data_IF_196328929131
#
_entry.id   IF_196328929131
#
_cell.length_a   1.000
_cell.length_b   1.000
_cell.length_c   1.000
_cell.angle_alpha   90.00
_cell.angle_beta   90.00
_cell.angle_gamma   90.00
#
_symmetry.space_group_name_H-M   'P 1'
#
loop_
_entity.id
_entity.type
_entity.pdbx_description
1 polymer ?
#
# COMPACT_ATOMS: atom_id res chain seq x y z
N UNK A 1 -31.16 7.27 -18.09
CA UNK A 1 -30.30 5.98 -17.52
C UNK A 1 -29.47 5.93 -18.25
N UNK A 2 -28.32 6.88 -17.55
CA UNK A 2 -26.60 7.30 -17.51
C UNK A 2 -26.28 5.50 -17.85
N UNK A 3 -25.85 5.60 -19.17
CA UNK A 3 -25.18 4.38 -19.44
C UNK A 3 -23.33 4.37 -18.88
N UNK A 4 -22.93 4.89 -18.19
CA UNK A 4 -21.47 4.78 -17.43
C UNK A 4 -21.65 3.64 -16.49
N UNK A 5 -20.31 3.20 -16.91
CA UNK A 5 -19.67 1.89 -15.80
C UNK A 5 -19.53 2.93 -14.92
N UNK A 6 -20.52 1.84 -13.29
CA UNK A 6 -19.58 2.77 -12.16
C UNK A 6 -18.12 2.14 -12.10
N UNK A 7 -17.37 3.73 -12.05
CA UNK A 7 -16.11 3.59 -11.55
C UNK A 7 -15.76 2.28 -10.05
N UNK A 8 -15.81 1.40 -10.92
CA UNK A 8 -14.84 0.69 -9.38
C UNK A 8 -13.86 0.07 -9.54
N UNK A 9 -13.43 -0.45 -8.12
CA UNK A 9 -12.19 -1.34 -8.43
C UNK A 9 -12.45 -2.62 -8.92
N UNK A 10 -11.90 -3.62 -9.59
CA UNK A 10 -11.95 -5.02 -10.16
C UNK A 10 -11.48 -5.90 -9.38
N UNK A 11 -12.29 -7.21 -9.58
CA UNK A 11 -11.82 -8.13 -8.71
C UNK A 11 -10.70 -9.04 -9.48
N UNK A 12 -9.96 -9.43 -8.35
CA UNK A 12 -8.68 -10.45 -9.05
C UNK A 12 -9.03 -11.21 -10.12
N UNK A 13 -10.64 -11.95 -10.80
CA UNK A 13 -11.19 -12.55 -11.66
C UNK A 13 -11.14 -11.87 -12.19
N UNK A 14 -11.54 -10.44 -12.62
CA UNK A 14 -12.03 -9.58 -13.31
C UNK A 14 -10.46 -9.17 -13.95
N UNK A 15 -9.58 -8.73 -13.07
CA UNK A 15 -8.65 -8.11 -13.58
C UNK A 15 -7.50 -9.66 -14.63
N UNK A 16 -7.66 -10.83 -14.39
CA UNK A 16 -7.18 -11.65 -14.96
C UNK A 16 -7.87 -12.34 -16.40
N UNK A 17 -9.53 -11.81 -16.37
CA UNK A 17 -10.03 -11.64 -17.36
C UNK A 17 -10.14 -10.67 -18.30
N UNK A 18 -8.96 -9.50 -18.10
CA UNK A 18 -8.75 -8.37 -19.05
C UNK A 18 -7.45 -8.69 -19.40
N UNK A 19 -6.31 -9.11 -18.12
CA UNK A 19 -5.32 -9.30 -18.63
C UNK A 19 -5.39 -10.97 -19.91
N UNK A 20 -6.00 -11.78 -19.96
CA UNK A 20 -6.14 -12.57 -21.29
C UNK A 20 -6.68 -12.12 -22.10
N UNK A 21 -7.39 -11.04 -22.06
CA UNK A 21 -7.85 -10.29 -23.58
C UNK A 21 -7.23 -9.55 -24.17
N UNK A 22 -5.99 -8.78 -23.25
CA UNK A 22 -4.84 -8.17 -23.94
C UNK A 22 -3.90 -9.00 -24.61
N UNK A 23 -3.81 -10.07 -23.75
CA UNK A 23 -2.65 -11.58 -24.37
C UNK A 23 -3.41 -12.10 -25.89
N UNK A 24 -5.17 -12.16 -25.70
CA UNK A 24 -5.53 -13.04 -27.14
C UNK A 24 -5.43 -12.00 -28.30
N UNK A 25 -5.80 -10.46 -27.73
CA UNK A 25 -5.49 -9.06 -29.23
C UNK A 25 -3.96 -9.35 -29.70
N UNK A 26 -2.97 -9.23 -28.66
CA UNK A 26 -1.40 -9.12 -29.54
C UNK A 26 -0.93 -10.48 -29.08
N UNK A 27 -0.91 -11.89 -29.54
CA UNK A 27 -0.94 -12.61 -29.19
C UNK A 27 0.77 -12.89 -29.44
N UNK A 28 1.40 -12.36 -30.49
CA UNK A 28 2.88 -12.31 -31.12
C UNK A 28 3.75 -11.46 -29.45
N UNK A 29 2.98 -10.69 -29.11
CA UNK A 29 4.22 -9.93 -27.79
C UNK A 29 3.61 -9.52 -26.66
N UNK A 30 2.01 -10.36 -25.98
CA UNK A 30 1.71 -10.25 -25.14
C UNK A 30 1.92 -11.84 -24.70
N UNK A 31 2.41 -12.36 -23.66
CA UNK A 31 1.98 -13.86 -22.56
C UNK A 31 1.47 -13.71 -20.88
N UNK A 32 0.31 -14.38 -20.92
CA UNK A 32 0.04 -14.65 -19.55
C UNK A 32 0.60 -15.83 -19.42
N UNK A 33 1.08 -15.73 -18.21
CA UNK A 33 1.29 -17.49 -16.94
C UNK A 33 1.19 -16.95 -15.41
N UNK A 34 0.98 -18.25 -15.34
CA UNK A 34 1.05 -18.86 -13.57
C UNK A 34 2.48 -18.91 -13.01
N UNK A 35 2.74 -18.32 -12.06
CA UNK A 35 3.95 -17.73 -11.24
C UNK A 35 4.25 -18.79 -9.89
N UNK A 36 3.05 -18.90 -9.95
CA UNK A 36 2.49 -19.86 -8.18
C UNK A 36 1.52 -19.61 -8.08
N UNK A 37 1.02 -19.91 -6.74
CA UNK A 37 -0.23 -20.19 -5.95
C UNK A 37 -0.01 -19.59 -4.50
N UNK A 38 -1.51 -18.75 -3.93
CA UNK A 38 -1.22 -18.44 -2.56
C UNK A 38 -1.59 -19.51 -1.17
N UNK A 39 -1.77 -19.06 -0.37
CA UNK A 39 -2.00 -20.28 0.69
C UNK A 39 -2.89 -20.97 0.58
N UNK A 40 -3.95 -20.21 0.09
CA UNK A 40 -5.49 -20.57 -0.21
C UNK A 40 -5.28 -21.02 -1.55
N UNK A 41 -4.03 -21.77 -2.42
CA UNK A 41 -4.20 -22.46 -3.88
C UNK A 41 -4.75 -21.39 -4.76
N UNK A 42 -5.21 -20.13 -4.90
CA UNK A 42 -5.24 -18.83 -6.06
C UNK A 42 -4.13 -18.87 -6.49
N UNK A 43 -4.32 -18.74 -8.08
CA UNK A 43 -2.85 -18.61 -9.21
C UNK A 43 -2.77 -17.16 -9.06
N UNK A 44 -1.08 -17.04 -8.72
CA UNK A 44 -0.61 -15.76 -9.78
C UNK A 44 -0.38 -15.65 -10.79
N UNK A 45 -1.01 -14.92 -11.56
CA UNK A 45 -0.29 -14.88 -13.09
C UNK A 45 0.42 -13.04 -12.76
N UNK A 46 1.28 -13.87 -13.78
CA UNK A 46 2.05 -12.69 -14.74
C UNK A 46 1.70 -12.26 -16.00
N UNK A 47 1.09 -10.90 -16.59
CA UNK A 47 0.99 -10.13 -17.66
C UNK A 47 2.72 -10.20 -18.49
N UNK A 48 3.22 -10.76 -19.39
CA UNK A 48 4.84 -9.62 -19.49
C UNK A 48 4.22 -9.40 -21.13
N UNK A 49 4.92 -8.22 -21.50
CA UNK A 49 4.50 -7.45 -22.55
C UNK A 49 6.25 -6.68 -23.36
N UNK A 50 6.19 -7.80 -24.37
CA UNK A 50 8.03 -7.59 -25.23
C UNK A 50 8.46 -8.71 -24.87
N UNK A 51 10.01 -8.85 -25.22
CA UNK A 51 10.79 -10.18 -25.44
C UNK A 51 12.43 -9.62 -25.07
N UNK A 52 12.70 -8.29 -24.75
CA UNK A 52 13.56 -7.90 -24.38
C UNK A 52 14.78 -8.40 -23.08
N UNK A 53 15.70 -8.41 -23.05
CA UNK A 53 16.42 -8.51 -21.60
C UNK A 53 16.31 -8.03 -20.59
N UNK A 54 16.55 -6.15 -21.02
CA UNK A 54 15.94 -5.56 -19.60
C UNK A 54 14.68 -5.30 -19.55
N UNK A 55 14.28 -5.69 -18.25
CA UNK A 55 13.12 -5.60 -17.40
C UNK A 55 12.45 -4.90 -16.15
N UNK A 56 11.32 -4.62 -16.50
CA UNK A 56 10.66 -4.20 -15.73
C UNK A 56 9.38 -4.53 -15.07
N UNK A 57 9.30 -4.64 -13.86
CA UNK A 57 8.69 -5.24 -13.29
C UNK A 57 7.49 -4.42 -12.39
N UNK A 58 6.11 -5.02 -12.39
CA UNK A 58 5.28 -4.00 -11.60
C UNK A 58 4.59 -5.27 -10.95
N UNK A 59 4.33 -4.80 -9.47
CA UNK A 59 3.70 -5.63 -9.14
C UNK A 59 2.21 -4.50 -8.78
N UNK A 60 1.58 -5.46 -8.30
CA UNK A 60 -0.05 -5.35 -7.43
C UNK A 60 -0.69 -5.80 -6.67
N UNK A 61 -1.58 -5.29 -6.21
CA UNK A 61 -2.53 -6.30 -4.97
C UNK A 61 -1.72 -6.98 -3.93
N UNK A 62 -0.15 -6.25 -3.57
CA UNK A 62 0.27 -6.52 -2.32
C UNK A 62 -0.15 -6.55 -0.74
N UNK A 63 -1.35 -5.31 -0.81
CA UNK A 63 -2.23 -5.44 0.19
C UNK A 63 -3.96 -5.19 -0.31
N UNK A 64 -4.36 -5.85 0.69
CA UNK A 64 -6.11 -6.64 0.23
C UNK A 64 -7.06 -5.01 -0.19
N UNK A 65 -6.03 -3.89 1.15
CA UNK A 65 -7.12 -3.03 1.38
C UNK A 65 -6.84 -1.24 0.03
N UNK A 66 -5.78 -1.82 -0.68
CA UNK A 66 -4.97 -1.02 -1.60
C UNK A 66 -5.53 -1.28 -3.00
N UNK A 67 -6.82 -1.14 -3.91
CA UNK A 67 -7.46 -1.75 -4.70
C UNK A 67 -6.82 -1.06 -6.34
N UNK A 68 -6.03 0.04 -5.98
CA UNK A 68 -5.98 1.35 -7.29
C UNK A 68 -4.87 0.44 -7.83
N UNK A 69 -4.00 -0.13 -7.40
CA UNK A 69 -2.93 -0.78 -8.32
C UNK A 69 -3.70 -1.71 -9.10
N UNK A 70 -4.21 -2.37 -9.19
CA UNK A 70 -4.93 -3.54 -10.16
C UNK A 70 -5.58 -2.54 -11.53
N UNK A 71 -6.17 -1.32 -11.11
CA UNK A 71 -6.61 -0.56 -12.36
C UNK A 71 -5.59 0.21 -13.14
N UNK A 72 -4.06 0.38 -12.41
CA UNK A 72 -3.12 1.05 -12.67
C UNK A 72 -2.70 0.08 -13.40
N UNK A 73 -2.50 -1.19 -13.50
CA UNK A 73 -0.97 -1.92 -14.09
C UNK A 73 -2.29 -2.32 -15.25
N UNK A 74 -3.23 -2.56 -15.60
CA UNK A 74 -3.98 -2.84 -16.68
C UNK A 74 -4.17 -1.50 -17.53
N UNK A 75 -4.18 -0.08 -17.15
CA UNK A 75 -3.86 0.98 -17.75
C UNK A 75 -2.39 1.15 -18.56
N UNK A 76 -1.17 1.10 -17.32
CA UNK A 76 -0.12 1.21 -17.76
C UNK A 76 0.14 -0.09 -18.92
N UNK A 77 -0.29 -1.38 -18.42
CA UNK A 77 0.27 -2.30 -19.55
C UNK A 77 -0.51 -2.32 -21.37
N UNK A 78 -1.87 -1.85 -21.46
CA UNK A 78 -2.59 -1.04 -22.54
C UNK A 78 -1.46 -0.19 -23.39
N UNK A 79 -1.41 1.15 -22.42
CA UNK A 79 -0.05 1.85 -22.77
C UNK A 79 0.90 1.92 -23.36
N UNK A 80 1.79 0.55 -22.65
CA UNK A 80 2.94 0.00 -23.12
C UNK A 80 2.37 -0.92 -24.68
N UNK A 81 1.30 -1.24 -24.43
CA UNK A 81 1.39 -2.09 -25.91
C UNK A 81 0.88 -1.32 -27.22
N UNK A 82 -0.04 -0.29 -26.93
CA UNK A 82 0.11 0.30 -27.91
C UNK A 82 1.44 1.83 -28.37
N UNK A 83 2.11 2.27 -27.26
CA UNK A 83 3.21 3.18 -27.17
C UNK A 83 4.51 1.92 -27.48
N UNK A 84 5.07 1.95 -28.67
CA UNK A 84 6.22 1.03 -28.88
C UNK A 84 7.13 1.69 -28.15
N UNK A 85 7.61 2.48 -28.12
CA UNK A 85 8.43 3.22 -27.68
C UNK A 85 9.23 3.18 -26.10
N UNK A 86 7.84 2.69 -25.67
CA UNK A 86 8.21 2.41 -23.78
C UNK A 86 8.28 1.04 -23.99
N UNK A 87 8.48 0.03 -24.77
CA UNK A 87 9.03 -1.39 -24.62
C UNK A 87 10.35 -1.52 -25.89
N UNK A 88 10.61 -0.50 -26.40
CA UNK A 88 11.52 -0.03 -27.34
C UNK A 88 13.04 -1.14 -26.30
N UNK A 89 13.61 -2.07 -26.70
CA UNK A 89 14.55 -2.32 -25.80
C UNK A 89 14.21 -2.66 -24.50
N UNK A 90 13.21 -2.56 -24.17
CA UNK A 90 12.68 -3.19 -22.99
C UNK A 90 11.28 -3.91 -22.11
N UNK A 91 11.36 -5.14 -21.89
CA UNK A 91 10.17 -5.94 -21.63
C UNK A 91 9.19 -5.34 -20.51
N UNK A 92 8.39 -5.46 -20.11
CA UNK A 92 7.25 -5.26 -19.21
C UNK A 92 6.24 -6.53 -18.32
N UNK A 93 6.44 -6.59 -16.92
CA UNK A 93 6.12 -7.60 -16.58
C UNK A 93 5.42 -7.13 -15.35
N UNK A 94 4.11 -7.39 -15.09
CA UNK A 94 3.13 -7.24 -14.68
C UNK A 94 2.49 -8.10 -13.67
N UNK A 95 2.93 -8.24 -12.40
CA UNK A 95 2.51 -9.52 -11.39
C UNK A 95 0.85 -9.02 -10.75
N UNK A 96 0.13 -9.54 -11.51
CA UNK A 96 -1.74 -9.42 -11.19
C UNK A 96 -2.11 -8.88 -10.16
N UNK A 97 -1.89 -9.61 -8.85
CA UNK A 97 -2.07 -9.24 -7.26
C UNK A 97 -1.15 -10.04 -6.95
N UNK A 98 -0.56 -9.66 -6.15
CA UNK A 98 0.13 -10.49 -5.10
C UNK A 98 0.01 -11.21 -4.23
N UNK A 99 -1.50 -10.52 -3.41
CA UNK A 99 -1.85 -11.67 -2.53
C UNK A 99 -3.65 -11.59 -2.89
N UNK A 100 -3.73 -12.64 -3.48
CA UNK A 100 -5.08 -12.86 -4.61
C UNK A 100 -5.47 -13.86 -2.79
N UNK A 101 -5.18 -14.04 -1.95
CA UNK A 101 -6.08 -14.41 -0.75
C UNK A 101 -6.66 -13.43 0.09
N UNK A 102 -6.10 -12.54 0.44
CA UNK A 102 -6.05 -11.21 0.65
C UNK A 102 -7.11 -9.67 0.31
N UNK A 103 -7.18 -10.09 -0.89
CA UNK A 103 -8.08 -9.29 -1.98
C UNK A 103 -9.48 -10.01 -2.47
N UNK A 104 -9.44 -11.18 -1.82
CA UNK A 104 -10.79 -11.87 -1.76
C UNK A 104 -11.77 -11.67 -0.51
N UNK A 105 -11.04 -11.09 0.43
CA UNK A 105 -11.23 -11.18 1.81
C UNK A 105 -11.46 -9.30 2.02
N UNK A 106 -11.39 -8.43 1.30
CA UNK A 106 -11.63 -7.01 1.23
C UNK A 106 -12.83 -6.90 0.02
N UNK A 107 -14.01 -6.39 0.92
CA UNK A 107 -15.35 -6.23 0.14
C UNK A 107 -15.74 -5.17 0.00
N UNK A 108 -15.00 -3.55 -0.17
CA UNK A 108 -15.79 -2.42 -0.65
C UNK A 108 -15.03 -1.98 -2.37
N UNK A 109 -16.00 -2.34 -3.04
CA UNK A 109 -15.20 -2.36 -4.11
C UNK A 109 -15.57 -0.79 -5.07
N UNK A 110 -16.63 -0.05 -4.41
CA UNK A 110 -16.88 0.98 -4.80
C UNK A 110 -17.44 2.04 -3.24
N UNK A 111 -16.41 2.32 -2.49
CA UNK A 111 -16.88 3.05 -1.52
C UNK A 111 -17.58 4.35 -1.45
N UNK A 112 -18.55 4.64 -0.81
CA UNK A 112 -19.16 6.10 -0.97
C UNK A 112 -18.86 7.36 0.07
N UNK A 113 -18.09 6.78 1.29
CA UNK A 113 -17.12 7.35 2.50
C UNK A 113 -16.44 6.57 3.05
N UNK A 114 -15.59 7.13 3.97
CA UNK A 114 -14.27 6.28 4.83
C UNK A 114 -15.70 5.11 5.59
N UNK A 115 -16.48 5.71 6.23
CA UNK A 115 -17.24 4.28 7.02
C UNK A 115 -17.77 3.38 6.34
N UNK A 116 -18.02 3.58 5.07
CA UNK A 116 -18.09 2.51 3.64
C UNK A 116 -17.06 1.54 3.62
N UNK A 117 -15.80 2.17 3.52
CA UNK A 117 -14.75 1.71 2.95
C UNK A 117 -14.43 0.90 4.16
N UNK A 118 -14.68 1.20 5.60
CA UNK A 118 -13.91 0.69 6.40
C UNK A 118 -14.77 -0.65 6.87
N UNK A 119 -16.12 -0.70 6.69
CA UNK A 119 -17.08 -1.57 6.55
C UNK A 119 -16.65 -3.15 5.87
N UNK A 120 -15.80 -2.99 4.80
CA UNK A 120 -15.34 -4.02 4.05
C UNK A 120 -14.04 -4.15 4.25
N UNK A 121 -13.28 -3.56 5.38
CA UNK A 121 -11.85 -3.38 5.32
C UNK A 121 -11.27 -5.41 5.76
N UNK A 122 -10.00 -5.31 5.09
CA UNK A 122 -9.11 -6.38 5.38
C UNK A 122 -7.68 -5.68 4.99
N UNK A 123 -6.78 -5.66 6.04
CA UNK A 123 -5.67 -6.17 5.66
C UNK A 123 -4.51 -7.06 6.39
N UNK A 124 -3.72 -7.67 5.89
CA UNK A 124 -3.52 -9.27 6.60
C UNK A 124 -2.52 -8.85 7.38
N UNK A 125 -1.88 -9.35 8.60
CA UNK A 125 -1.07 -9.21 9.07
C UNK A 125 0.66 -9.23 8.52
N UNK A 126 1.45 -8.49 9.16
CA UNK A 126 2.48 -8.27 8.74
C UNK A 126 3.11 -9.89 8.39
N UNK A 127 3.62 -10.88 8.99
CA UNK A 127 3.85 -11.64 8.31
C UNK A 127 3.45 -12.25 7.41
N UNK A 128 1.72 -11.79 7.38
CA UNK A 128 0.63 -12.65 6.06
C UNK A 128 1.11 -12.22 4.38
N UNK A 129 1.05 -11.00 4.69
CA UNK A 129 1.34 -9.55 3.63
C UNK A 129 2.93 -10.16 2.57
N UNK A 130 2.69 -10.66 1.50
CA UNK A 130 3.16 -11.04 0.14
C UNK A 130 5.06 -10.24 0.38
N UNK A 131 4.97 -8.73 0.42
CA UNK A 131 6.19 -8.12 0.82
C UNK A 131 6.96 -7.77 1.78
N UNK A 132 5.99 -7.86 2.98
CA UNK A 132 6.96 -7.50 4.38
C UNK A 132 7.31 -8.79 5.42
N UNK A 133 6.88 -9.97 4.57
CA UNK A 133 6.99 -11.57 5.49
C UNK A 133 8.08 -11.80 5.78
N UNK A 134 9.64 -11.37 4.96
CA UNK A 134 10.64 -11.50 4.61
C UNK A 134 11.22 -10.79 6.33
N UNK A 135 10.89 -9.30 6.20
CA UNK A 135 10.87 -8.72 6.92
C UNK A 135 10.53 -9.10 8.44
N UNK A 136 9.96 -10.03 8.85
CA UNK A 136 9.63 -10.58 10.39
C UNK A 136 9.27 -12.14 10.59
N UNK A 137 9.89 -12.81 9.33
CA UNK A 137 9.41 -14.34 9.32
C UNK A 137 11.05 -14.72 8.28
N UNK A 138 11.27 -15.86 9.13
CA UNK A 138 12.87 -16.53 8.60
C UNK A 138 12.40 -17.22 7.19
N UNK A 139 13.36 -17.59 6.45
CA UNK A 139 13.22 -18.33 4.96
C UNK A 139 12.03 -19.55 4.88
N UNK A 140 11.89 -20.20 5.82
CA UNK A 140 11.78 -21.76 5.62
C UNK A 140 10.60 -21.19 5.81
N UNK A 141 9.38 -19.75 6.55
CA UNK A 141 8.31 -20.05 6.98
C UNK A 141 7.70 -18.85 5.95
N UNK A 142 8.52 -18.09 5.05
CA UNK A 142 7.84 -17.44 4.05
C UNK A 142 6.69 -18.02 3.49
N UNK A 143 5.49 -17.38 3.07
CA UNK A 143 4.32 -17.29 2.84
C UNK A 143 4.43 -17.71 1.42
N UNK A 144 4.04 -18.73 -0.25
CA UNK A 144 3.88 -19.29 -0.80
C UNK A 144 4.15 -18.03 -1.95
N UNK A 145 2.97 -17.05 -1.72
CA UNK A 145 3.19 -15.76 -2.63
C UNK A 145 4.38 -14.87 -2.47
N UNK A 146 5.09 -14.50 -1.34
CA UNK A 146 6.57 -14.34 -0.94
C UNK A 146 7.81 -15.03 -1.88
N UNK A 147 7.58 -16.39 -1.66
CA UNK A 147 8.72 -16.96 -2.67
C UNK A 147 7.90 -16.71 -4.07
N UNK A 148 6.98 -16.98 -4.64
CA UNK A 148 6.33 -16.90 -6.47
C UNK A 148 6.98 -15.36 -6.38
N UNK A 149 6.92 -14.35 -5.38
CA UNK A 149 7.57 -12.68 -5.81
C UNK A 149 8.80 -13.08 -6.39
N UNK A 150 9.42 -13.36 -4.81
CA UNK A 150 11.23 -13.31 -5.23
C UNK A 150 11.64 -14.09 -5.97
N UNK A 151 11.13 -15.38 -6.62
CA UNK A 151 11.41 -16.37 -7.90
C UNK A 151 11.17 -15.92 -9.26
N UNK A 152 9.96 -14.81 -9.80
CA UNK A 152 9.70 -13.56 -10.44
C UNK A 152 10.80 -12.77 -10.40
N UNK A 153 11.06 -12.18 -9.19
CA UNK A 153 12.31 -11.03 -9.42
C UNK A 153 13.84 -11.84 -9.92
N UNK A 154 13.79 -13.24 -9.44
CA UNK A 154 15.11 -14.12 -9.69
C UNK A 154 15.12 -14.44 -11.15
N UNK A 155 14.10 -14.39 -11.54
CA UNK A 155 14.41 -15.27 -13.06
C UNK A 155 13.79 -13.92 -14.22
N UNK A 156 13.48 -12.96 -13.95
CA UNK A 156 13.30 -11.21 -14.66
C UNK A 156 14.78 -10.53 -14.43
N UNK A 157 14.80 -10.54 -13.29
CA UNK A 157 16.21 -9.61 -12.92
C UNK A 157 16.19 -8.28 -13.17
N UNK A 158 15.15 -7.67 -12.77
CA UNK A 158 14.49 -6.25 -13.19
C UNK A 158 15.24 -5.73 -12.64
N UNK A 159 15.74 -4.28 -14.05
CA UNK A 159 16.55 -2.98 -13.47
C UNK A 159 15.89 -2.34 -12.33
N UNK A 160 14.34 -2.12 -12.99
CA UNK A 160 13.20 -1.45 -11.61
C UNK A 160 12.03 -2.75 -11.45
N UNK A 161 11.71 -2.53 -10.11
CA UNK A 161 10.74 -3.32 -10.08
C UNK A 161 9.73 -2.02 -9.46
N UNK A 162 8.66 -2.13 -9.74
CA UNK A 162 7.38 -0.78 -9.02
C UNK A 162 6.29 -1.57 -8.69
N UNK A 163 6.25 -1.21 -7.40
CA UNK A 163 5.47 -2.00 -6.43
C UNK A 163 4.20 -0.78 -6.10
N UNK A 164 2.74 -1.04 -6.64
CA UNK A 164 1.50 0.04 -6.59
C UNK A 164 1.01 -0.46 -5.17
N UNK A 165 1.00 0.85 -4.47
CA UNK A 165 0.27 0.77 -3.28
C UNK A 165 -0.84 1.81 -3.48
N UNK A 166 -1.60 2.09 -2.43
CA UNK A 166 -1.97 3.04 -1.80
C UNK A 166 -2.69 3.75 -0.54
N UNK A 167 -3.05 4.65 -0.66
CA UNK A 167 -3.42 4.90 1.07
C UNK A 167 -4.68 5.38 0.79
N UNK A 168 -5.74 5.08 1.90
CA UNK A 168 -6.82 5.29 2.24
C UNK A 168 -7.28 6.89 2.39
N UNK A 169 -6.26 7.55 2.92
CA UNK A 169 -6.47 8.90 3.67
C UNK A 169 -5.24 9.57 3.91
N UNK A 170 -4.33 10.86 2.98
CA UNK A 170 -3.61 11.48 2.78
C UNK A 170 -3.00 12.22 1.37
N UNK A 171 -1.65 11.93 1.28
CA UNK A 171 -1.97 12.52 0.19
C UNK A 171 -0.57 11.25 -1.13
N UNK A 172 0.02 11.86 -1.89
CA UNK A 172 0.57 10.76 -3.01
C UNK A 172 2.42 11.14 -2.33
N UNK A 173 3.03 9.64 -2.47
CA UNK A 173 4.34 9.85 -1.86
C UNK A 173 4.97 8.99 -2.83
N UNK A 174 6.38 8.58 -2.97
CA UNK A 174 7.14 7.40 -3.24
C UNK A 174 8.19 7.12 -2.43
N UNK A 175 8.56 5.75 -2.13
CA UNK A 175 9.97 5.37 -1.54
C UNK A 175 10.78 4.46 -2.43
N UNK A 176 11.79 5.21 -2.42
CA UNK A 176 13.24 4.07 -3.25
C UNK A 176 13.90 3.79 -2.71
N UNK A 177 14.44 2.74 -3.04
CA UNK A 177 15.37 1.31 -2.10
C UNK A 177 16.36 2.23 -2.46
N UNK A 178 16.82 2.70 -3.87
CA UNK A 178 17.62 3.66 -4.38
C UNK A 178 17.01 4.52 -5.07
N UNK A 179 18.05 5.75 -5.32
CA UNK A 179 17.43 7.07 -5.98
C UNK A 179 17.40 7.35 -7.51
N UNK A 180 16.63 7.63 -7.85
CA UNK A 180 16.16 8.07 -9.29
C UNK A 180 16.16 9.43 -9.98
N UNK A 181 16.84 9.92 -10.12
CA UNK A 181 17.54 10.65 -10.20
C UNK A 181 16.18 11.32 -11.27
N UNK A 182 15.89 12.70 -11.25
CA UNK A 182 14.83 13.66 -12.20
C UNK A 182 13.44 12.85 -12.13
N UNK A 183 13.22 11.70 -11.23
CA UNK A 183 11.56 11.38 -10.67
C UNK A 183 10.65 12.26 -10.07
N UNK A 184 11.59 12.99 -9.90
CA UNK A 184 10.59 14.07 -8.43
C UNK A 184 9.67 15.21 -9.68
N UNK A 185 10.33 15.65 -10.26
CA UNK A 185 9.47 16.52 -11.06
C UNK A 185 8.33 16.41 -12.02
N UNK A 186 8.31 14.76 -12.38
CA UNK A 186 7.11 14.51 -13.09
C UNK A 186 6.03 13.96 -12.64
N UNK A 187 6.54 13.45 -11.33
CA UNK A 187 5.71 12.72 -10.57
C UNK A 187 4.86 14.63 -9.65
N UNK A 188 5.86 15.34 -9.40
CA UNK A 188 5.07 16.44 -8.65
C UNK A 188 4.06 17.38 -9.43
N UNK A 189 4.62 17.32 -10.58
CA UNK A 189 3.85 17.81 -11.78
C UNK A 189 2.12 16.86 -12.18
N UNK A 190 2.72 15.40 -12.42
CA UNK A 190 1.32 14.63 -12.39
C UNK A 190 0.33 14.91 -11.08
N UNK A 191 1.06 15.12 -10.20
CA UNK A 191 0.06 15.34 -8.89
C UNK A 191 -0.60 16.63 -8.77
N UNK A 192 0.33 17.58 -8.95
CA UNK A 192 -0.51 19.17 -9.12
C UNK A 192 -1.64 19.27 -10.48
N UNK A 193 -1.68 18.17 -11.64
CA UNK A 193 -2.13 18.59 -12.90
C UNK A 193 -3.69 17.48 -12.19
N UNK A 194 -3.37 16.70 -11.84
CA UNK A 194 -4.81 15.81 -10.95
C UNK A 194 -5.09 16.43 -9.39
N UNK A 195 -4.71 17.17 -8.98
CA UNK A 195 -5.17 17.94 -7.72
C UNK A 195 -4.89 16.69 -6.82
N UNK A 196 -3.84 16.00 -6.89
CA UNK A 196 -3.61 15.46 -5.53
C UNK A 196 -2.30 15.68 -4.56
N UNK A 197 -2.54 16.31 -3.37
CA UNK A 197 -1.52 16.66 -2.46
C UNK A 197 -0.50 15.41 -2.63
N UNK A 198 0.66 16.38 -2.46
CA UNK A 198 2.13 15.52 -2.30
C UNK A 198 2.16 15.04 -0.66
N UNK A 199 2.56 14.17 -0.44
CA UNK A 199 2.61 13.72 1.03
C UNK A 199 4.16 13.77 1.39
N UNK A 200 4.50 15.17 1.73
CA UNK A 200 6.06 15.80 1.61
C UNK A 200 6.86 15.26 3.29
N UNK A 201 6.27 14.38 3.91
CA UNK A 201 6.37 14.38 5.22
C UNK A 201 5.61 12.74 5.75
N UNK A 202 5.87 11.82 4.76
CA UNK A 202 5.30 10.48 5.22
C UNK A 202 5.43 9.79 6.28
N UNK A 203 4.33 9.11 7.27
CA UNK A 203 4.81 8.55 7.97
C UNK A 203 6.01 7.22 7.92
N UNK A 204 5.36 6.62 6.95
CA UNK A 204 5.67 5.20 6.73
C UNK A 204 7.46 5.46 6.24
N UNK A 205 8.17 6.65 6.02
CA UNK A 205 9.62 7.07 5.33
C UNK A 205 9.98 8.55 6.39
N UNK A 206 9.58 8.25 7.84
CA UNK A 206 10.11 9.04 8.59
C UNK A 206 11.67 8.60 8.55
N UNK A 207 12.34 9.70 8.77
CA UNK A 207 13.89 9.37 8.63
C UNK A 207 13.96 9.26 7.29
N UNK A 208 13.94 8.98 6.15
CA UNK A 208 14.56 8.72 5.01
C UNK A 208 14.61 9.88 4.13
N UNK A 209 15.97 10.29 3.79
CA UNK A 209 15.97 11.59 3.09
C UNK A 209 15.43 11.51 1.53
N UNK A 210 15.27 12.83 0.92
CA UNK A 210 14.34 12.81 0.24
C UNK A 210 14.76 13.31 -1.33
N UNK A 211 14.92 13.19 -2.30
CA UNK A 211 15.30 13.76 -3.33
C UNK A 211 14.59 14.54 -4.26
N UNK A 212 13.44 14.68 -3.86
CA UNK A 212 12.66 15.91 -3.69
C UNK A 212 10.83 15.71 -3.29
N UNK A 213 10.00 16.47 -3.39
CA UNK A 213 9.01 16.52 -2.77
C UNK A 213 7.97 15.17 -2.91
N UNK A 214 8.29 14.97 -1.85
CA UNK A 214 7.19 13.32 -1.86
C UNK A 214 7.89 12.16 -2.65
N UNK A 215 9.35 12.43 -2.59
CA UNK A 215 10.15 11.32 -3.44
C UNK A 215 11.31 11.22 -2.04
N UNK A 216 11.30 9.87 -1.20
CA UNK A 216 12.09 9.18 -0.32
C UNK A 216 12.58 8.06 -0.82
N UNK A 217 14.22 8.44 -0.02
CA UNK A 217 14.99 7.32 -0.63
C UNK A 217 15.17 6.83 0.69
N UNK A 218 15.66 5.49 0.45
CA UNK A 218 16.39 4.40 1.84
C UNK A 218 17.23 4.67 1.87
N UNK A 219 17.72 5.04 3.22
CA UNK A 219 19.13 5.58 3.55
C UNK A 219 20.20 4.56 3.29
N UNK A 220 21.11 5.20 3.64
CA UNK A 220 22.46 4.18 3.60
C UNK A 220 22.72 3.18 5.05
N UNK A 221 23.19 1.81 5.05
CA UNK A 221 23.06 0.97 5.88
C UNK A 221 23.67 1.90 7.10
N UNK A 222 23.32 1.20 8.42
CA UNK A 222 23.63 1.92 9.63
C UNK A 222 22.60 2.98 10.52
N UNK A 223 22.30 3.20 9.47
CA UNK A 223 20.42 4.72 9.64
C UNK A 223 19.78 3.79 10.57
N UNK A 224 19.24 3.83 11.55
CA UNK A 224 18.14 3.01 12.21
C UNK A 224 16.36 3.54 11.75
N UNK A 225 15.56 3.00 12.31
CA UNK A 225 14.13 3.20 12.01
C UNK A 225 13.90 4.23 12.46
N UNK A 226 13.15 5.55 12.19
CA UNK A 226 12.11 6.09 13.24
C UNK A 226 11.26 5.67 14.17
N UNK A 227 10.66 4.85 13.54
CA UNK A 227 10.15 3.78 14.98
C UNK A 227 10.42 2.45 14.97
N UNK A 228 11.54 2.44 15.70
CA UNK A 228 12.37 1.21 16.08
C UNK A 228 11.58 -0.09 16.60
N UNK A 229 10.40 -0.19 17.44
CA UNK A 229 9.19 -0.64 17.57
C UNK A 229 8.80 -1.25 16.69
N UNK A 230 8.22 -0.95 15.22
CA UNK A 230 7.92 -1.70 14.00
C UNK A 230 8.90 -2.14 13.68
N UNK A 231 8.20 -3.33 13.42
CA UNK A 231 9.19 -4.74 12.59
C UNK A 231 9.40 -3.71 10.87
N UNK A 232 9.35 -2.48 10.51
CA UNK A 232 8.97 -2.03 9.07
C UNK A 232 10.73 -1.69 8.73
N UNK A 233 11.25 -3.06 8.57
CA UNK A 233 12.71 -2.88 7.70
C UNK A 233 12.72 -2.98 6.58
N UNK A 234 12.77 -2.00 5.38
CA UNK A 234 12.58 -2.37 4.03
C UNK A 234 13.69 -3.08 3.18
N UNK A 235 14.70 -3.11 3.97
CA UNK A 235 15.86 -3.96 3.38
C UNK A 235 15.57 -5.38 3.66
N UNK A 236 14.75 -6.04 4.74
CA UNK A 236 14.65 -7.21 4.76
C UNK A 236 13.08 -7.45 3.93
N UNK A 237 12.71 -6.60 3.24
CA UNK A 237 11.46 -6.83 2.47
C UNK A 237 11.77 -7.48 1.40
N UNK A 238 10.32 -7.79 0.21
CA UNK A 238 11.08 -8.29 -1.18
C UNK A 238 11.30 -6.89 -2.45
N UNK A 239 11.13 -5.86 -1.73
CA UNK A 239 11.22 -4.26 -2.16
C UNK A 239 12.82 -4.66 -2.60
N UNK A 240 14.04 -5.17 -1.43
CA UNK A 240 15.27 -4.92 -1.63
C UNK A 240 15.47 -6.48 -2.43
N UNK A 241 14.93 -7.27 -2.88
CA UNK A 241 15.10 -8.23 -3.74
C UNK A 241 15.78 -8.07 -4.78
N UNK A 242 15.68 -7.48 -5.52
CA UNK A 242 15.82 -6.45 -7.03
C UNK A 242 17.65 -6.39 -7.05
N UNK A 243 17.65 -5.85 -5.73
CA UNK A 243 19.53 -5.14 -5.39
C UNK A 243 20.59 -5.95 -5.98
N UNK A 244 20.07 -7.47 -5.74
CA UNK A 244 20.77 -8.42 -6.42
C UNK A 244 21.32 -8.95 -7.07
N UNK A 245 20.53 -7.69 -8.40
CA UNK A 245 20.64 -7.86 -9.61
C UNK A 245 20.96 -6.49 -9.88
N UNK A 246 21.56 -5.84 -9.08
CA UNK A 246 21.61 -3.80 -9.56
C UNK A 246 20.78 -3.65 -10.24
N UNK A 247 18.96 -4.08 -9.63
CA UNK A 247 18.20 -2.96 -9.87
C UNK A 247 17.40 -2.38 -8.78
N UNK A 248 16.63 -1.32 -8.39
CA UNK A 248 16.11 -1.01 -7.59
C UNK A 248 14.06 -1.14 -7.58
N UNK A 249 14.00 -0.91 -6.36
CA UNK A 249 12.53 -0.82 -6.08
C UNK A 249 11.86 0.84 -5.84
N UNK A 250 10.75 1.03 -6.72
CA UNK A 250 10.07 1.88 -6.00
C UNK A 250 8.71 1.74 -5.87
N UNK A 251 8.07 2.17 -4.71
CA UNK A 251 6.94 1.84 -3.83
C UNK A 251 6.16 2.89 -4.29
N UNK A 252 4.99 2.99 -4.93
CA UNK A 252 4.04 4.19 -5.46
C UNK A 252 2.66 4.30 -5.09
N UNK A 253 2.69 5.53 -4.06
CA UNK A 253 1.69 5.14 -2.77
C UNK A 253 0.42 6.37 -3.69
N UNK A 254 -0.57 5.84 -3.43
CA UNK A 254 -1.65 6.83 -4.35
C UNK A 254 -3.01 7.17 -3.20
N UNK A 255 -3.73 8.41 -2.59
CA UNK A 255 -4.68 8.08 -1.99
C UNK A 255 -6.21 7.86 -2.73
N UNK A 256 -6.62 7.25 -1.93
CA UNK A 256 -7.94 6.87 -2.02
C UNK A 256 -8.91 8.08 -1.79
N UNK A 257 -8.86 8.70 -0.79
CA UNK A 257 -9.23 10.34 -0.10
C UNK A 257 -8.07 11.46 -0.20
N UNK A 258 -7.90 12.35 -0.73
CA UNK A 258 -6.60 13.27 -0.43
C UNK A 258 -7.08 14.34 0.68
N UNK A 259 -6.12 14.91 1.01
CA UNK A 259 -6.20 15.89 2.19
C UNK A 259 -4.60 16.71 1.80
N UNK A 260 -5.22 18.44 2.05
CA UNK A 260 -4.22 19.09 2.31
C UNK A 260 -3.60 19.36 3.48
N UNK A 261 -4.19 18.17 4.39
CA UNK A 261 -3.52 18.45 5.89
C UNK A 261 -1.75 17.94 5.83
N UNK A 262 -1.13 16.92 4.72
CA UNK A 262 0.12 16.11 4.67
C UNK A 262 0.86 16.93 3.22
N UNK A 263 0.47 17.99 3.16
CA UNK A 263 1.40 18.58 1.99
C UNK A 263 1.71 20.11 2.52
N UNK A 264 1.57 20.60 3.71
CA UNK A 264 1.81 22.34 4.12
C UNK A 264 3.66 21.52 4.76
N UNK A 265 4.29 22.27 3.84
CA UNK A 265 5.66 22.06 4.25
C UNK A 265 6.06 23.36 5.52
N UNK A 266 5.11 24.11 6.46
CA UNK A 266 5.36 25.34 7.25
C UNK A 266 5.98 24.14 8.35
N UNK A 267 6.43 24.77 9.40
CA UNK A 267 6.92 24.39 10.47
C UNK A 267 5.64 24.04 11.54
N UNK A 268 6.09 22.88 12.24
CA UNK A 268 4.74 23.33 13.22
C UNK A 268 5.31 23.72 14.27
N UNK A 269 4.49 24.71 14.79
CA UNK A 269 4.86 25.50 16.67
C UNK A 269 5.60 24.68 17.70
N UNK A 270 4.90 23.60 17.51
CA UNK A 270 5.26 22.44 18.78
C UNK A 270 5.36 20.82 18.51
N UNK A 271 5.97 20.53 17.33
CA UNK A 271 5.30 18.93 16.42
C UNK A 271 5.92 17.93 17.69
N UNK A 272 6.52 17.90 18.56
CA UNK A 272 6.69 16.61 20.14
C UNK A 272 5.64 16.86 20.28
N UNK A 273 5.21 18.33 20.83
CA UNK A 273 3.92 18.19 22.04
C UNK A 273 2.77 17.78 20.81
N UNK A 274 2.49 17.85 19.76
CA UNK A 274 1.50 17.39 19.16
C UNK A 274 1.68 15.83 18.93
N UNK A 275 2.48 15.36 18.78
CA UNK A 275 3.13 13.71 18.39
C UNK A 275 2.52 13.27 19.60
N UNK A 276 3.32 13.68 20.86
CA UNK A 276 2.93 13.08 22.27
C UNK A 276 1.10 13.07 22.26
N UNK A 277 0.34 14.12 21.96
CA UNK A 277 -0.97 14.03 21.95
C UNK A 277 -1.69 12.59 21.24
N UNK A 278 -1.13 12.33 20.15
CA UNK A 278 -1.67 11.50 18.86
C UNK A 278 -1.09 10.50 19.13
N UNK A 279 -0.32 9.77 20.40
CA UNK A 279 0.44 9.02 20.57
C UNK A 279 -0.68 8.57 21.79
N UNK A 280 -0.75 9.47 23.13
CA UNK A 280 -1.95 9.25 23.62
C UNK A 280 -3.08 8.71 23.36
N UNK A 281 -3.60 9.38 21.86
CA UNK A 281 -5.02 9.29 21.69
C UNK A 281 -5.07 7.26 20.67
N UNK A 282 -3.87 7.27 20.10
CA UNK A 282 -3.68 6.19 19.37
C UNK A 282 -3.28 4.78 20.90
N UNK A 283 -2.65 4.83 21.62
CA UNK A 283 -3.16 4.58 22.85
C UNK A 283 -4.47 4.21 23.42
N UNK A 284 -5.59 5.39 23.91
CA UNK A 284 -6.52 5.54 24.13
C UNK A 284 -7.65 4.63 23.34
N UNK A 285 -7.21 4.64 22.21
CA UNK A 285 -8.34 4.38 20.53
C UNK A 285 -7.90 2.57 20.76
N UNK A 286 -6.77 2.23 20.18
CA UNK A 286 -6.64 0.65 20.71
C UNK A 286 -6.80 0.51 22.05
N UNK A 287 -6.93 0.63 23.18
CA UNK A 287 -7.21 0.41 24.40
C UNK A 287 -8.71 0.04 24.31
N UNK A 288 -9.40 0.51 23.57
CA UNK A 288 -11.00 0.95 23.44
C UNK A 288 -11.16 -0.65 22.37
N UNK A 289 -10.67 -1.36 21.61
CA UNK A 289 -10.81 -1.81 20.52
C UNK A 289 -10.33 -3.04 21.91
N UNK A 290 -9.34 -2.77 22.49
CA UNK A 290 -8.56 -4.34 23.04
C UNK A 290 -9.63 -4.87 23.90
N UNK A 291 -10.24 -3.72 24.52
CA UNK A 291 -11.89 -4.19 25.85
C UNK A 291 -12.47 -4.88 25.38
N UNK A 292 -13.06 -4.56 23.79
CA UNK A 292 -13.94 -5.08 23.03
C UNK A 292 -13.33 -6.64 22.74
N UNK A 293 -12.23 -6.74 22.17
CA UNK A 293 -11.47 -8.26 22.03
C UNK A 293 -11.69 -8.76 22.92
N UNK A 294 -11.17 -8.52 24.29
CA UNK A 294 -10.82 -8.94 25.58
C UNK A 294 -12.38 -9.76 26.07
N UNK A 295 -13.35 -8.77 25.87
CA UNK A 295 -14.66 -9.31 26.74
C UNK A 295 -15.36 -10.05 25.47
N UNK A 296 -14.68 -10.32 24.21
CA UNK A 296 -15.74 -11.32 23.18
C UNK A 296 -14.58 -12.54 23.14
N UNK A 297 -13.38 -12.68 23.68
CA UNK A 297 -12.33 -13.63 23.63
C UNK A 297 -12.76 -14.86 23.70
N UNK A 298 -13.67 -15.25 25.28
CA UNK A 298 -14.31 -16.75 25.51
C UNK A 298 -15.04 -17.08 24.78
N UNK A 299 -15.80 -16.36 23.39
CA UNK A 299 -16.48 -16.76 22.68
C UNK A 299 -15.81 -17.15 21.10
N UNK A 300 -14.46 -16.29 20.89
CA UNK A 300 -14.08 -16.32 19.92
C UNK A 300 -12.79 -17.39 19.88
N UNK A 301 -12.58 -18.53 21.14
CA UNK A 301 -11.48 -18.89 21.20
C UNK A 301 -10.90 -20.13 20.68
N UNK A 302 -12.46 -20.57 18.94
CA UNK A 302 -12.33 -21.64 18.38
C UNK A 302 -12.20 -20.94 16.93
N UNK A 303 -11.80 -19.38 17.02
CA UNK A 303 -11.77 -18.91 15.51
C UNK A 303 -10.26 -18.33 15.67
N UNK A 304 -9.26 -19.31 14.13
CA UNK A 304 -8.61 -18.61 14.06
C UNK A 304 -8.31 -17.96 12.30
N UNK A 305 -9.57 -17.05 12.35
CA UNK A 305 -9.33 -16.55 11.10
C UNK A 305 -8.76 -15.15 10.58
N UNK A 306 -8.30 -15.08 9.09
CA UNK A 306 -7.37 -14.27 8.91
C UNK A 306 -7.75 -12.48 9.82
N UNK A 307 -8.95 -12.40 9.60
CA UNK A 307 -9.56 -11.07 10.16
C UNK A 307 -9.00 -11.04 11.54
N UNK A 308 -9.31 -12.26 12.56
CA UNK A 308 -8.82 -12.06 14.22
C UNK A 308 -7.48 -11.75 14.11
N UNK A 309 -6.66 -12.64 13.15
CA UNK A 309 -5.20 -12.18 13.26
C UNK A 309 -4.52 -11.36 12.93
N UNK A 310 -5.08 -10.52 11.87
CA UNK A 310 -4.74 -8.82 11.25
C UNK A 310 -5.06 -7.58 12.79
N UNK A 311 -6.51 -8.15 12.78
CA UNK A 311 -6.73 -7.27 13.95
C UNK A 311 -5.99 -7.10 15.31
N UNK A 312 -5.81 -8.34 15.78
CA UNK A 312 -4.71 -8.57 17.21
C UNK A 312 -3.52 -7.75 17.01
N UNK A 313 -2.78 -8.20 15.47
CA UNK A 313 -1.25 -8.19 14.97
C UNK A 313 -1.46 -6.22 15.03
N UNK A 314 -2.25 -5.71 14.59
CA UNK A 314 -2.37 -4.18 14.50
C UNK A 314 -2.36 -3.84 15.97
N UNK A 315 -3.32 -4.40 17.37
CA UNK A 315 -3.60 -3.96 18.26
C UNK A 315 -2.06 -4.09 18.91
N UNK A 316 -1.33 -5.13 18.80
CA UNK A 316 -0.08 -5.93 19.56
C UNK A 316 1.27 -4.72 19.11
N UNK A 317 1.10 -3.86 17.60
CA UNK A 317 1.85 -2.74 17.33
C UNK A 317 2.06 -1.42 18.41
N UNK A 318 0.54 -1.01 18.90
CA UNK A 318 0.26 -0.16 19.12
C UNK A 318 1.16 0.40 20.50
N UNK A 319 0.80 -0.26 21.89
CA UNK A 319 2.11 0.12 22.45
C UNK A 319 3.83 0.71 21.96
N UNK A 320 4.06 -0.47 21.38
CA UNK A 320 5.95 -0.05 20.98
C UNK A 320 5.93 1.81 19.98
N UNK A 321 4.78 1.68 19.21
CA UNK A 321 4.37 2.57 18.37
C UNK A 321 4.33 4.01 19.27
N UNK A 322 3.09 3.66 20.35
CA UNK A 322 3.20 4.95 20.77
C UNK A 322 3.93 5.44 22.01
N UNK A 323 5.20 4.12 22.02
CA UNK A 323 6.28 4.55 23.18
C UNK A 323 7.37 5.29 22.15
N UNK A 324 7.54 5.23 20.81
CA UNK A 324 8.35 5.38 20.13
C UNK A 324 8.37 7.22 19.59
N UNK A 325 6.75 7.24 19.36
CA UNK A 325 6.37 8.81 19.20
C UNK A 325 6.34 9.65 20.39
N UNK A 326 6.57 9.26 21.45
CA UNK A 326 7.09 9.94 22.70
C UNK A 326 7.98 10.02 22.96
N UNK A 327 9.23 9.19 22.55
CA UNK A 327 10.37 8.84 23.08
C UNK A 327 11.78 9.23 22.10
N UNK A 328 11.01 9.29 21.12
CA UNK A 328 12.31 9.51 19.79
C UNK A 328 11.87 10.88 19.25
N UNK A 329 12.58 11.81 19.05
CA UNK A 329 12.63 13.13 18.23
C UNK A 329 11.82 13.04 16.90
N UNK A 330 11.27 13.51 17.03
CA UNK A 330 10.28 13.72 15.73
C UNK A 330 11.44 13.61 14.05
N UNK A 331 11.02 13.12 13.88
CA UNK A 331 11.83 12.59 12.49
C UNK A 331 11.54 14.12 11.31
N UNK A 332 10.54 14.76 11.44
CA UNK A 332 10.36 16.36 10.66
C UNK A 332 9.48 16.78 11.70
N UNK A 333 9.85 18.30 11.20
CA UNK A 333 9.20 19.14 12.18
C UNK A 333 7.90 19.81 11.51
N UNK A 334 7.96 19.62 10.23
CA UNK A 334 6.63 20.54 9.30
C UNK A 334 5.18 19.95 9.62
N UNK A 335 3.94 20.88 9.25
CA UNK A 335 3.28 20.40 9.64
C UNK A 335 2.48 19.40 8.84
N UNK A 336 3.03 18.82 7.52
CA UNK A 336 3.10 17.60 6.67
C UNK A 336 3.01 16.32 7.39
N UNK A 337 4.41 16.18 8.20
CA UNK A 337 4.77 15.54 8.81
C UNK A 337 4.01 15.00 10.38
N UNK A 338 3.60 16.21 10.99
CA UNK A 338 2.68 15.86 11.98
C UNK A 338 1.34 15.25 11.53
N UNK A 339 0.40 15.75 10.17
CA UNK A 339 -0.52 15.42 9.49
C UNK A 339 -0.46 13.98 9.14
N UNK A 340 0.77 13.61 8.68
CA UNK A 340 0.71 12.30 8.36
C UNK A 340 0.88 11.21 9.68
N UNK A 341 1.66 11.71 10.80
CA UNK A 341 1.50 10.69 12.12
C UNK A 341 -0.24 10.79 12.71
N UNK A 342 -0.89 12.18 12.22
CA UNK A 342 -2.47 12.13 12.83
C UNK A 342 -3.07 10.98 12.23
N UNK A 343 -2.80 11.06 10.74
CA UNK A 343 -3.75 9.97 10.01
C UNK A 343 -2.98 8.70 10.29
N UNK A 344 -2.00 8.23 10.77
CA UNK A 344 -1.45 7.09 10.97
C UNK A 344 -1.92 6.64 12.38
N UNK A 345 -2.43 7.48 13.24
CA UNK A 345 -2.59 7.21 14.31
C UNK A 345 -4.32 7.12 14.88
N UNK A 346 -4.63 7.53 13.69
CA UNK A 346 -6.27 7.28 13.55
C UNK A 346 -6.66 5.89 12.56
N UNK A 347 -5.55 5.42 11.60
CA UNK A 347 -5.87 4.49 10.96
C UNK A 347 -5.80 2.81 11.80
N UNK A 348 -4.34 2.81 12.36
CA UNK A 348 -3.97 1.24 13.05
C UNK A 348 -5.51 0.64 14.33
N UNK A 349 -6.03 1.76 15.22
CA UNK A 349 -7.35 1.19 16.00
C UNK A 349 -8.23 1.02 15.00
N UNK A 350 -8.63 2.19 14.01
CA UNK A 350 -9.57 2.10 13.34
C UNK A 350 -10.11 0.71 12.53
N UNK A 351 -8.62 0.64 11.69
CA UNK A 351 -8.69 -0.83 10.94
C UNK A 351 -8.70 -2.05 12.04
N UNK A 352 -7.95 -2.04 13.07
CA UNK A 352 -8.65 -3.29 13.68
C UNK A 352 -9.90 -3.42 14.04
N UNK A 353 -10.82 -2.01 14.61
CA UNK A 353 -12.02 -2.24 15.16
C UNK A 353 -12.75 -2.65 13.74
N UNK A 354 -12.57 -2.44 12.41
CA UNK A 354 -13.55 -2.56 11.42
C UNK A 354 -13.02 -4.18 11.12
N UNK A 355 -11.86 -4.74 11.20
CA UNK A 355 -11.93 -6.14 10.75
C UNK A 355 -12.53 -6.95 12.21
N UNK A 356 -12.16 -6.82 13.54
CA UNK A 356 -13.33 -7.27 14.70
C UNK A 356 -14.74 -7.33 14.20
N UNK A 357 -14.97 -6.12 13.81
CA UNK A 357 -16.18 -5.58 13.81
C UNK A 357 -17.36 -6.82 12.89
N UNK A 358 -16.29 -7.23 11.67
CA UNK A 358 -16.79 -8.49 10.56
C UNK A 358 -16.37 -9.93 11.03
N UNK A 359 -15.47 -9.89 12.34
CA UNK A 359 -15.32 -11.10 12.93
C UNK A 359 -16.66 -11.31 13.31
N UNK A 360 -16.98 -10.22 14.71
CA UNK A 360 -18.25 -10.83 15.34
C UNK A 360 -19.86 -10.42 14.88
N UNK A 361 -19.39 -10.01 14.03
CA UNK A 361 -20.78 -10.05 12.90
C UNK A 361 -20.72 -12.05 12.52
N UNK A 362 -19.94 -12.43 11.86
CA UNK A 362 -19.95 -13.33 11.39
C UNK A 362 -20.28 -14.73 12.38
N UNK A 363 -20.47 -14.38 13.86
CA UNK A 363 -20.83 -15.21 15.32
C UNK A 363 -21.84 -14.41 15.93
N UNK A 364 -22.77 -13.33 15.35
CA UNK A 364 -23.60 -12.71 16.16
C UNK A 364 -23.46 -12.50 17.06
N UNK A 365 -22.53 -12.10 17.72
CA UNK A 365 -21.58 -11.42 18.81
C UNK A 365 -22.47 -9.73 18.96
N UNK A 366 -23.20 -9.63 20.25
CA UNK A 366 -23.82 -8.50 20.45
C UNK A 366 -22.66 -7.58 20.59
N UNK A 367 -21.36 -7.81 20.66
CA UNK A 367 -20.32 -6.36 20.68
C UNK A 367 -20.12 -5.99 19.62
N UNK A 368 -20.41 -7.01 18.38
CA UNK A 368 -20.54 -6.23 16.90
C UNK A 368 -21.34 -4.78 17.19
N UNK A 369 -22.17 -4.56 17.62
CA UNK A 369 -22.72 -2.89 17.63
C UNK A 369 -22.08 -1.72 18.70
N UNK A 370 -21.18 -2.12 19.43
CA UNK A 370 -20.34 -1.21 20.01
C UNK A 370 -18.73 -1.14 18.47
N UNK A 371 -18.58 -2.47 18.53
CA UNK A 371 -17.38 -1.63 17.43
C UNK A 371 -18.14 -0.85 16.18
N UNK A 372 -19.17 -1.39 15.86
CA UNK A 372 -20.03 -0.56 14.91
C UNK A 372 -20.10 0.79 14.85
N UNK A 373 -20.60 1.38 16.11
CA UNK A 373 -21.10 2.44 16.31
C UNK A 373 -19.19 3.38 16.35
N UNK A 374 -18.20 2.45 17.67
CA UNK A 374 -16.67 2.84 17.24
C UNK A 374 -16.40 3.52 15.37
N UNK A 375 -16.38 2.41 14.51
CA UNK A 375 -16.30 2.49 13.40
C UNK A 375 -16.92 3.66 12.54
N UNK A 376 -18.35 3.87 12.85
CA UNK A 376 -18.58 4.86 12.13
C UNK A 376 -18.28 5.92 12.67
N UNK A 377 -17.99 6.56 14.02
CA UNK A 377 -17.97 7.53 14.90
C UNK A 377 -16.56 7.97 14.52
N UNK A 378 -15.45 7.18 14.12
CA UNK A 378 -13.96 6.82 13.76
C UNK A 378 -13.43 7.93 12.58
N UNK A 379 -14.67 6.88 11.81
CA UNK A 379 -14.72 7.02 10.05
C UNK A 379 -15.17 8.58 10.10
N UNK A 380 -15.80 8.99 10.32
CA UNK A 380 -16.32 10.22 10.43
C UNK A 380 -15.70 11.42 10.82
N UNK A 381 -14.72 11.22 12.36
CA UNK A 381 -14.31 11.74 12.76
C UNK A 381 -13.13 11.72 11.62
N UNK A 382 -12.84 10.40 11.75
CA UNK A 382 -11.59 11.08 10.33
C UNK A 382 -11.55 11.75 9.28
N UNK A 383 -12.89 11.70 8.47
CA UNK A 383 -13.15 12.67 7.29
C UNK A 383 -13.40 13.95 7.79
N UNK A 384 -13.72 14.15 8.62
CA UNK A 384 -14.04 15.54 9.10
C UNK A 384 -12.55 16.40 9.38
N UNK A 385 -12.25 15.11 10.23
CA UNK A 385 -10.51 16.32 10.42
C UNK A 385 -10.00 16.55 9.64
N UNK A 386 -9.96 15.51 8.52
CA UNK A 386 -9.13 15.57 7.50
C UNK A 386 -9.73 16.45 6.21
N UNK A 387 -11.15 16.62 6.04
CA UNK A 387 -11.51 17.62 4.92
C UNK A 387 -11.72 16.14 3.69
N UNK A 388 -11.62 15.28 3.99
CA UNK A 388 -11.62 14.01 2.83
C UNK A 388 -12.10 14.16 1.99
N UNK A 389 -11.45 14.70 0.43
CA UNK A 389 -11.78 14.41 -0.51
C UNK A 389 -12.02 13.00 -1.41
N UNK A 390 -12.82 12.41 -1.78
CA UNK A 390 -12.45 11.68 -2.51
C UNK A 390 -11.64 12.04 -4.29
N UNK A 391 -10.62 10.86 -4.41
CA UNK A 391 -9.84 11.59 -5.40
C UNK A 391 -10.85 10.75 -6.69
N UNK A 392 -11.19 10.97 -7.98
CA UNK A 392 -11.81 10.33 -8.84
C UNK A 392 -10.60 9.16 -9.52
N UNK A 393 -11.36 7.49 -9.62
CA UNK A 393 -10.98 6.75 -9.90
C UNK A 393 -9.55 6.71 -10.78
N UNK A 394 -10.12 7.60 -12.04
CA UNK A 394 -9.10 7.79 -13.19
C UNK A 394 -8.11 8.37 -12.89
N UNK A 395 -8.48 9.60 -11.96
CA UNK A 395 -7.82 10.13 -11.60
C UNK A 395 -5.99 9.80 -10.58
N UNK A 396 -6.59 8.91 -9.29
CA UNK A 396 -5.72 7.72 -8.60
C UNK A 396 -4.67 6.90 -9.99
N UNK A 397 -5.22 6.29 -10.64
CA UNK A 397 -5.01 5.66 -11.78
C UNK A 397 -3.85 5.98 -13.06
N UNK A 398 -4.29 7.26 -13.25
CA UNK A 398 -3.57 8.44 -14.37
C UNK A 398 -2.47 8.73 -13.52
N UNK A 399 -2.32 9.09 -12.22
CA UNK A 399 -1.39 9.54 -11.43
C UNK A 399 -0.33 8.40 -11.14
N UNK A 400 -0.78 7.24 -10.86
CA UNK A 400 0.08 6.42 -10.34
C UNK A 400 0.61 6.18 -11.86
N UNK A 401 -0.30 5.73 -13.04
CA UNK A 401 0.70 5.50 -14.11
C UNK A 401 1.73 6.03 -14.76
N UNK A 402 1.10 7.06 -14.29
CA UNK A 402 2.86 8.70 -14.82
C UNK A 402 3.45 8.46 -14.27
N UNK A 403 3.31 8.16 -12.96
CA UNK A 403 4.50 7.72 -11.96
C UNK A 403 5.13 6.61 -12.19
N UNK A 404 4.88 5.78 -12.58
CA UNK A 404 5.07 4.19 -13.19
C UNK A 404 6.09 4.69 -14.40
N UNK A 405 5.53 5.08 -15.30
CA UNK A 405 6.37 5.14 -16.72
C UNK A 405 7.86 5.84 -16.21
N UNK A 406 7.24 7.21 -15.94
CA UNK A 406 8.96 8.39 -15.66
C UNK A 406 10.02 7.07 -14.75
N UNK A 407 9.50 6.73 -13.58
CA UNK A 407 10.27 5.85 -12.73
C UNK A 407 11.03 4.99 -13.95
N UNK A 408 10.47 4.23 -14.53
CA UNK A 408 10.92 3.52 -15.89
C UNK A 408 12.02 4.11 -16.24
N UNK A 409 11.63 5.01 -16.99
CA UNK A 409 12.06 6.08 -17.74
C UNK A 409 13.73 6.52 -17.81
N UNK A 410 13.63 6.91 -15.90
CA UNK A 410 14.55 7.54 -15.59
C UNK A 410 15.70 6.37 -14.67
N UNK A 411 14.92 5.82 -14.38
CA UNK A 411 15.45 4.56 -13.89
C UNK A 411 17.02 3.69 -14.92
N UNK A 412 16.17 3.59 -16.07
CA UNK A 412 17.27 2.60 -17.55
C UNK A 412 18.39 3.81 -18.06
N UNK A 413 18.02 5.00 -17.67
CA UNK A 413 19.49 6.06 -17.98
C UNK A 413 20.60 5.99 -17.23
N UNK A 414 20.23 5.41 -15.39
CA UNK A 414 21.40 5.16 -14.95
C UNK A 414 22.17 4.03 -15.06
N UNK A 415 21.97 3.00 -15.78
CA UNK A 415 21.74 1.55 -15.97
C UNK A 415 23.00 1.39 -17.37
N UNK A 416 22.66 2.67 -18.21
CA UNK A 416 23.75 2.44 -19.23
C UNK A 416 25.14 2.80 -18.59
#
# INVERSE_FOLDING_TARGET
MSVLPELRYPTVTEQVAAARALTAQRPGVCTLRQVGASRAGRPLHLLSVGRARRAVLVVAGAHANEPTGSCTLLAVARRVLEQRELRDGISWHFLLCADPDGASLHVTPAPRSLFDYHLGFFRPAGPEQPEWAPSVLPPDRLPPETRALTGVIDELRPYLQVTLHGTDLGGSWVQLTKDVPGLAEPFVKSAAELHIPVETGASDAAGWPASGPGVHVMPAPGIGPAYPSLPDDARHSTWYHAHRYGGLTAVVEVPMWASDLVDDPAPHPAPAAAIGRLARRLQRDALEVTRVLDGALPRLADLDGPLLRAARWGLELVPGLASDLVHTPPADRTRAYVGSVDAFARRVPLRAAAMLLRVLRGTDDEAAKQLLELVSTWSDAFAERFRARWVPLENQVEHQSRTVVAAALHAREETQ
#
